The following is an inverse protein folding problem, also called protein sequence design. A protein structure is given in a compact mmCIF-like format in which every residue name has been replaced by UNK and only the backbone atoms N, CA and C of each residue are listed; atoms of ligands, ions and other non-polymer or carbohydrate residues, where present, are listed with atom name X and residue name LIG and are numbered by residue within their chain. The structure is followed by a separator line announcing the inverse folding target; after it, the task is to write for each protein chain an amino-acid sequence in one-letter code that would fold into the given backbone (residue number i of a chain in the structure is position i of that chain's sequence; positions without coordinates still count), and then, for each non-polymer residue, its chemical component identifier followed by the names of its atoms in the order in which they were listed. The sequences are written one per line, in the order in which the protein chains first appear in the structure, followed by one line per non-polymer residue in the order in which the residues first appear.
data_IF_435428789188
#
_entry.id   IF_435428789188
#
_cell.length_a   1.000
_cell.length_b   1.000
_cell.length_c   1.000
_cell.angle_alpha   90.00
_cell.angle_beta   90.00
_cell.angle_gamma   90.00
#
_symmetry.space_group_name_H-M   'P 1'
#
loop_
_entity.id
_entity.type
_entity.pdbx_description
1 polymer ?
#
# COMPACT_ATOMS: atom_id res chain seq x y z
N UNK A 1 -24.72 -16.58 -20.74
CA UNK A 1 -23.33 -16.19 -21.82
C UNK A 1 -22.04 -16.36 -21.76
N UNK A 2 -21.51 -17.51 -22.61
CA UNK A 2 -20.24 -17.89 -22.00
C UNK A 2 -19.91 -19.03 -20.73
N UNK A 3 -20.31 -20.43 -20.91
CA UNK A 3 -19.41 -21.30 -20.33
C UNK A 3 -17.89 -21.71 -20.62
N UNK A 4 -16.79 -21.44 -20.09
CA UNK A 4 -15.42 -21.61 -20.39
C UNK A 4 -15.12 -23.18 -20.25
N UNK A 5 -14.97 -23.93 -21.26
CA UNK A 5 -14.73 -25.49 -21.20
C UNK A 5 -13.28 -25.93 -21.16
N UNK A 6 -12.65 -26.12 -20.05
CA UNK A 6 -11.21 -26.81 -20.27
C UNK A 6 -11.27 -27.83 -21.15
N UNK A 7 -10.35 -27.89 -22.46
CA UNK A 7 -10.41 -28.88 -23.29
C UNK A 7 -8.95 -29.38 -23.41
N UNK A 8 -9.01 -30.89 -22.66
CA UNK A 8 -7.22 -31.52 -22.92
C UNK A 8 -7.93 -32.09 -24.34
N UNK A 9 -6.37 -31.49 -24.97
CA UNK A 9 -6.15 -32.21 -26.17
C UNK A 9 -5.14 -32.99 -25.78
N UNK A 10 -5.14 -34.69 -25.95
CA UNK A 10 -4.43 -35.74 -26.68
C UNK A 10 -3.70 -35.82 -27.86
N UNK A 11 -2.20 -35.21 -27.85
CA UNK A 11 -1.70 -35.49 -29.59
C UNK A 11 -1.73 -36.92 -29.85
N UNK A 12 -2.47 -37.68 -30.90
CA UNK A 12 -2.09 -39.31 -30.73
C UNK A 12 -1.29 -38.95 -31.92
N UNK A 13 -0.28 -39.03 -32.17
CA UNK A 13 0.68 -39.17 -33.32
C UNK A 13 0.77 -40.71 -33.14
N UNK A 14 -0.40 -40.94 -35.21
CA UNK A 14 0.13 -42.39 -35.24
C UNK A 14 1.37 -43.10 -36.03
N UNK A 15 1.75 -43.88 -35.82
CA UNK A 15 2.76 -44.68 -36.74
C UNK A 15 2.93 -45.92 -36.81
N UNK A 16 3.08 -46.50 -38.36
CA UNK A 16 2.48 -47.57 -38.94
C UNK A 16 2.98 -49.09 -38.55
N UNK A 17 2.33 -50.18 -39.07
CA UNK A 17 3.03 -51.24 -38.72
C UNK A 17 4.12 -51.58 -39.99
N UNK A 18 5.10 -52.32 -39.89
CA UNK A 18 5.78 -53.15 -40.77
C UNK A 18 6.27 -54.23 -39.75
N UNK A 19 6.45 -55.09 -41.11
CA UNK A 19 7.76 -56.22 -40.81
C UNK A 19 7.27 -57.51 -39.76
N UNK A 20 7.01 -58.43 -39.99
CA UNK A 20 7.08 -59.59 -39.22
C UNK A 20 7.97 -60.39 -39.90
N UNK A 21 9.12 -60.21 -38.89
CA UNK A 21 10.30 -61.14 -39.42
C UNK A 21 10.60 -61.76 -37.77
N UNK A 22 10.29 -63.07 -38.37
CA UNK A 22 10.74 -64.16 -37.52
C UNK A 22 12.16 -64.15 -37.17
N UNK A 23 12.89 -63.65 -35.79
CA UNK A 23 14.09 -63.63 -35.68
C UNK A 23 14.23 -64.67 -34.28
N UNK A 24 14.50 -65.67 -34.45
CA UNK A 24 14.66 -66.83 -33.46
C UNK A 24 15.61 -65.70 -31.92
N UNK A 25 14.50 -66.42 -31.09
CA UNK A 25 14.71 -66.13 -29.81
C UNK A 25 16.29 -66.42 -29.13
N UNK A 26 17.38 -65.61 -28.85
CA UNK A 26 18.56 -66.38 -27.84
C UNK A 26 18.36 -66.47 -26.26
N UNK A 27 18.59 -67.83 -26.43
CA UNK A 27 18.65 -68.29 -24.73
C UNK A 27 18.28 -67.23 -23.59
N UNK A 28 17.26 -67.39 -22.97
CA UNK A 28 17.27 -66.49 -21.95
C UNK A 28 18.44 -66.09 -20.96
N UNK A 29 19.44 -64.93 -21.01
CA UNK A 29 20.29 -64.44 -20.44
C UNK A 29 19.64 -64.26 -19.07
N UNK A 30 20.06 -64.64 -17.85
CA UNK A 30 20.01 -64.09 -16.39
C UNK A 30 20.26 -63.14 -16.70
N UNK A 31 19.73 -62.19 -17.30
CA UNK A 31 20.01 -60.15 -16.46
C UNK A 31 18.62 -59.71 -16.79
N UNK A 32 17.32 -60.11 -16.51
CA UNK A 32 16.27 -59.20 -16.35
C UNK A 32 16.18 -59.24 -15.12
N UNK A 33 16.90 -59.21 -14.23
CA UNK A 33 16.78 -58.65 -12.29
C UNK A 33 17.34 -57.67 -12.49
N UNK A 34 18.60 -57.51 -12.78
CA UNK A 34 19.25 -55.95 -13.18
C UNK A 34 18.75 -55.03 -13.55
N UNK A 35 17.82 -55.40 -14.55
CA UNK A 35 17.30 -53.69 -15.57
C UNK A 35 16.01 -53.82 -14.68
N UNK A 36 15.11 -54.41 -13.88
CA UNK A 36 13.80 -54.75 -13.28
C UNK A 36 14.11 -54.01 -12.13
N UNK A 37 15.17 -53.91 -11.23
CA UNK A 37 16.05 -53.60 -9.92
C UNK A 37 15.91 -52.14 -10.57
N UNK A 38 16.30 -52.01 -11.76
CA UNK A 38 16.58 -50.25 -12.84
C UNK A 38 15.67 -49.93 -12.27
N UNK A 39 14.48 -50.33 -13.31
CA UNK A 39 12.95 -49.80 -13.55
C UNK A 39 12.12 -49.41 -12.15
N UNK A 40 12.32 -50.26 -10.99
CA UNK A 40 11.89 -49.93 -9.64
C UNK A 40 12.96 -49.05 -9.29
N UNK A 41 13.62 -48.44 -9.39
CA UNK A 41 15.32 -47.71 -8.65
C UNK A 41 14.48 -46.18 -9.53
N UNK A 42 14.42 -45.96 -10.78
CA UNK A 42 13.58 -44.98 -11.44
C UNK A 42 12.61 -44.15 -11.26
N UNK A 43 11.43 -45.18 -11.01
CA UNK A 43 10.28 -45.27 -10.51
C UNK A 43 9.99 -44.52 -9.31
N UNK A 44 11.27 -44.87 -8.36
CA UNK A 44 11.01 -44.42 -6.74
C UNK A 44 11.72 -42.43 -7.27
N UNK A 45 12.57 -42.51 -8.25
CA UNK A 45 13.13 -41.47 -8.33
C UNK A 45 12.36 -40.47 -8.93
N UNK A 46 11.21 -40.98 -9.60
CA UNK A 46 10.62 -40.07 -10.76
C UNK A 46 9.19 -39.68 -9.07
N UNK A 47 8.71 -40.43 -8.42
CA UNK A 47 8.05 -40.58 -7.44
C UNK A 47 8.48 -39.22 -6.37
N UNK A 48 9.72 -39.38 -6.54
CA UNK A 48 10.52 -37.93 -5.50
C UNK A 48 10.34 -36.92 -6.44
N UNK A 49 11.07 -36.99 -7.44
CA UNK A 49 10.82 -35.46 -8.48
C UNK A 49 9.11 -34.83 -8.41
N UNK A 50 8.62 -35.98 -8.71
CA UNK A 50 7.05 -35.40 -8.57
C UNK A 50 6.82 -34.46 -7.58
N UNK A 51 6.82 -35.56 -6.04
CA UNK A 51 6.83 -34.69 -4.96
C UNK A 51 7.71 -33.52 -4.31
N UNK A 52 8.51 -33.44 -4.59
CA UNK A 52 9.49 -31.73 -4.69
C UNK A 52 9.10 -30.79 -5.60
N UNK A 53 8.54 -31.25 -6.89
CA UNK A 53 7.89 -30.29 -8.07
C UNK A 53 6.41 -29.87 -7.51
N UNK A 54 5.69 -30.95 -6.21
CA UNK A 54 4.70 -30.23 -5.72
C UNK A 54 4.69 -28.91 -4.70
N UNK A 55 6.24 -29.92 -4.08
CA UNK A 55 6.60 -28.62 -2.58
C UNK A 55 7.30 -27.73 -3.24
N UNK A 56 7.75 -27.43 -4.28
CA UNK A 56 7.61 -26.32 -5.01
C UNK A 56 6.91 -25.25 -5.57
N UNK A 57 5.89 -26.46 -6.23
CA UNK A 57 4.69 -25.13 -6.57
C UNK A 57 3.80 -24.46 -5.20
N UNK A 58 3.73 -25.44 -4.31
CA UNK A 58 3.40 -24.84 -3.28
C UNK A 58 3.74 -23.65 -2.56
N UNK A 59 5.27 -23.93 -2.42
CA UNK A 59 6.35 -23.15 -1.68
C UNK A 59 6.13 -21.41 -2.31
N UNK A 60 6.13 -21.67 -3.52
CA UNK A 60 6.05 -20.51 -4.35
C UNK A 60 4.87 -19.84 -4.73
N UNK A 61 3.21 -20.63 -3.87
CA UNK A 61 2.03 -20.12 -4.19
C UNK A 61 1.81 -19.52 -2.80
N UNK A 62 2.53 -20.35 -1.53
CA UNK A 62 2.69 -19.64 -0.53
C UNK A 62 3.25 -18.38 -0.37
N UNK A 63 4.42 -18.08 -0.60
CA UNK A 63 5.14 -16.60 -0.88
C UNK A 63 4.09 -15.53 -1.40
N UNK A 64 3.40 -16.03 -3.14
CA UNK A 64 2.60 -15.19 -3.31
C UNK A 64 1.36 -14.49 -2.57
N UNK A 65 0.87 -15.78 -1.96
CA UNK A 65 -0.04 -15.65 -0.76
C UNK A 65 0.48 -14.44 0.46
N UNK A 66 1.78 -14.66 0.70
CA UNK A 66 2.56 -13.93 1.93
C UNK A 66 2.40 -12.60 1.75
N UNK A 67 2.25 -12.47 0.59
CA UNK A 67 2.60 -10.68 -0.59
C UNK A 67 1.25 -10.09 -0.25
N UNK A 68 -0.03 -11.05 -0.86
CA UNK A 68 -1.21 -10.50 -1.18
C UNK A 68 -1.53 -10.22 0.09
N UNK A 69 -1.35 -10.88 1.60
CA UNK A 69 -1.61 -10.99 2.80
C UNK A 69 -0.85 -9.28 3.85
N UNK A 70 0.13 -8.93 3.32
CA UNK A 70 0.77 -7.94 3.44
C UNK A 70 0.37 -6.93 2.96
N UNK A 71 -0.05 -6.93 1.78
CA UNK A 71 -0.77 -5.90 1.19
C UNK A 71 -2.12 -5.21 1.99
N UNK A 72 -2.80 -6.52 1.93
CA UNK A 72 -4.73 -6.13 2.21
C UNK A 72 -4.30 -5.78 3.42
N UNK A 73 -3.39 -6.18 4.70
CA UNK A 73 -3.12 -5.54 6.06
C UNK A 73 -2.97 -4.13 5.97
N UNK A 74 -2.27 -4.15 5.01
CA UNK A 74 -1.56 -2.49 5.27
C UNK A 74 -2.95 -1.83 4.56
N UNK A 75 -3.84 -1.77 3.59
CA UNK A 75 -4.83 -1.39 2.86
C UNK A 75 -6.01 -1.47 3.90
N UNK A 76 -5.85 -2.46 4.37
CA UNK A 76 -7.00 -2.18 5.67
C UNK A 76 -6.65 -1.28 6.56
N UNK A 77 -5.44 -1.34 7.14
CA UNK A 77 -5.30 -0.91 8.11
C UNK A 77 -5.01 0.91 8.12
N UNK A 78 -4.42 1.38 6.69
CA UNK A 78 -4.54 2.36 6.18
C UNK A 78 -6.25 3.12 6.34
N UNK A 79 -7.35 2.46 5.41
CA UNK A 79 -8.93 2.61 5.41
C UNK A 79 -9.12 2.90 6.90
N UNK A 80 -8.80 2.00 7.89
CA UNK A 80 -9.50 2.48 9.41
C UNK A 80 -9.44 3.26 9.62
N UNK A 81 -7.93 4.09 9.46
CA UNK A 81 -7.59 5.18 10.02
C UNK A 81 -7.94 6.09 9.19
N UNK A 82 -8.01 6.55 8.32
CA UNK A 82 -7.37 7.67 7.34
C UNK A 82 -8.82 8.77 7.99
N UNK A 83 -9.90 8.20 8.28
CA UNK A 83 -11.13 9.05 8.63
C UNK A 83 -10.76 9.32 9.78
N UNK A 84 -9.96 8.94 10.79
CA UNK A 84 -9.54 9.69 12.26
C UNK A 84 -8.72 10.73 12.11
N UNK A 85 -7.40 9.82 10.97
CA UNK A 85 -6.23 10.90 11.02
C UNK A 85 -6.95 12.29 9.88
N UNK A 86 -7.87 12.62 9.09
CA UNK A 86 -8.42 13.60 8.32
C UNK A 86 -9.26 14.36 9.00
N UNK A 87 -9.98 14.00 10.04
CA UNK A 87 -10.62 14.31 11.15
C UNK A 87 -9.95 15.08 12.05
N UNK A 88 -8.73 14.42 12.55
CA UNK A 88 -8.10 15.35 13.60
C UNK A 88 -7.28 16.54 12.74
N UNK A 89 -6.69 16.20 12.06
CA UNK A 89 -6.04 17.42 10.93
C UNK A 89 -7.35 18.52 10.75
N UNK A 90 -8.44 18.03 10.49
CA UNK A 90 -9.64 19.21 10.03
C UNK A 90 -9.63 19.74 11.47
N UNK A 91 -9.70 19.33 12.64
CA UNK A 91 -10.12 19.71 14.07
C UNK A 91 -8.93 20.92 14.64
N UNK A 92 -8.04 20.11 14.38
CA UNK A 92 -6.39 21.23 14.49
C UNK A 92 -6.35 22.12 13.71
N UNK A 93 -6.86 22.20 12.68
CA UNK A 93 -6.70 23.39 11.46
C UNK A 93 -7.88 24.19 11.88
N UNK A 94 -8.80 24.03 12.29
CA UNK A 94 -10.24 24.44 12.90
C UNK A 94 -9.76 25.68 14.22
N UNK A 95 -9.38 24.66 14.96
CA UNK A 95 -8.58 25.30 16.17
C UNK A 95 -7.48 26.45 15.63
N UNK A 96 -6.67 26.37 15.00
CA UNK A 96 -5.57 27.11 15.03
C UNK A 96 -6.41 28.44 14.43
N UNK A 97 -7.01 28.19 13.11
CA UNK A 97 -8.05 29.23 12.39
C UNK A 97 -8.53 30.22 13.68
N UNK A 98 -9.70 29.67 14.27
CA UNK A 98 -10.21 30.22 15.45
C UNK A 98 -9.63 31.10 16.43
N UNK A 99 -8.24 30.63 17.05
CA UNK A 99 -6.97 31.62 17.56
C UNK A 99 -6.53 32.60 16.84
N UNK A 100 -6.06 32.61 15.68
CA UNK A 100 -5.71 33.49 14.55
C UNK A 100 -6.51 34.52 14.41
N UNK A 101 -8.10 34.31 14.41
CA UNK A 101 -9.32 35.14 14.32
C UNK A 101 -9.20 36.07 15.90
N UNK A 102 -9.33 35.45 16.40
CA UNK A 102 -8.99 36.02 18.04
C UNK A 102 -8.50 36.79 18.32
N UNK A 103 -7.03 36.65 17.57
CA UNK A 103 -5.32 37.28 17.82
C UNK A 103 -6.06 38.79 16.74
N UNK A 104 -6.61 38.86 15.14
CA UNK A 104 -6.90 39.87 14.57
C UNK A 104 -8.25 40.50 15.08
N UNK A 105 -9.11 40.21 15.56
CA UNK A 105 -9.78 40.48 16.88
C UNK A 105 -9.49 41.73 17.88
N UNK A 106 -8.58 40.93 18.74
CA UNK A 106 -8.24 41.93 19.40
C UNK A 106 -7.20 43.52 19.15
N UNK A 107 -6.30 42.87 17.89
CA UNK A 107 -5.16 43.72 17.16
C UNK A 107 -6.57 45.07 16.80
N UNK A 108 -7.42 44.76 15.76
CA UNK A 108 -8.63 45.48 15.02
C UNK A 108 -9.35 46.58 15.88
N UNK A 109 -9.71 45.82 17.58
CA UNK A 109 -10.31 46.49 19.10
C UNK A 109 -9.12 47.45 19.44
N UNK A 110 -7.93 47.33 19.19
CA UNK A 110 -6.43 48.54 19.59
C UNK A 110 -6.17 49.53 19.13
N UNK A 111 -6.26 48.68 17.56
CA UNK A 111 -5.68 49.80 16.49
C UNK A 111 -7.39 51.02 16.67
N UNK A 112 -8.12 50.70 16.93
CA UNK A 112 -9.37 51.40 16.55
C UNK A 112 -9.64 52.30 17.95
N UNK A 113 -9.26 51.46 19.29
CA UNK A 113 -9.03 52.48 20.38
C UNK A 113 -8.22 53.16 20.11
N UNK A 114 -6.98 52.99 19.81
CA UNK A 114 -5.63 54.11 19.39
C UNK A 114 -6.18 55.27 18.86
N UNK A 115 -6.71 54.93 17.25
CA UNK A 115 -6.91 55.78 16.47
C UNK A 115 -8.43 57.23 17.49
N UNK A 116 -9.08 56.05 18.16
CA UNK A 116 -9.91 57.05 19.03
C UNK A 116 -9.41 58.04 19.90
N UNK A 117 -8.35 57.75 20.94
CA UNK A 117 -7.22 58.55 21.82
C UNK A 117 -6.35 59.61 20.98
N UNK A 118 -5.86 58.65 20.02
CA UNK A 118 -5.36 59.87 19.51
C UNK A 118 -6.31 60.82 18.65
N UNK A 119 -6.94 61.10 18.23
CA UNK A 119 -7.98 61.81 17.61
C UNK A 119 -8.60 62.76 19.05
N UNK A 120 -9.24 61.94 20.02
CA UNK A 120 -9.59 62.99 21.57
C UNK A 120 -8.23 63.82 21.86
N UNK A 121 -7.26 63.14 22.08
CA UNK A 121 -6.07 64.03 22.30
C UNK A 121 -5.40 65.42 21.54
N UNK A 122 -5.89 65.01 19.84
CA UNK A 122 -5.46 66.27 19.21
C UNK A 122 -6.66 67.51 19.60
N UNK A 123 -7.21 67.07 19.59
CA UNK A 123 -8.48 67.87 19.85
C UNK A 123 -8.86 68.65 20.69
N UNK A 124 -8.35 68.16 22.04
CA UNK A 124 -7.69 68.80 23.39
C UNK A 124 -6.03 70.00 23.27
N UNK A 125 -5.06 69.04 22.52
CA UNK A 125 -4.15 69.76 22.00
C UNK A 125 -4.42 71.12 21.23
N UNK A 126 -5.34 71.21 20.68
CA UNK A 126 -6.02 72.36 19.66
C UNK A 126 -6.66 73.31 20.74
N UNK A 127 -7.61 72.71 21.42
CA UNK A 127 -8.21 73.36 22.69
C UNK A 127 -7.25 74.55 23.45
N UNK A 128 -6.38 73.86 23.85
CA UNK A 128 -5.18 74.37 25.14
C UNK A 128 -4.81 74.76 24.46
N UNK A 129 -3.81 75.04 23.12
CA UNK A 129 -2.88 75.53 22.07
C UNK A 129 -3.98 77.09 21.79
N UNK A 130 -5.17 77.34 21.60
CA UNK A 130 -6.15 78.04 21.87
C UNK A 130 -5.80 78.88 23.20
N UNK A 131 -5.48 78.64 24.27
CA UNK A 131 -5.55 79.38 25.62
C UNK A 131 -4.28 79.53 25.89
N UNK A 132 -3.03 79.13 24.55
CA UNK A 132 -1.84 79.40 24.65
C UNK A 132 -1.00 78.23 25.82
N UNK A 133 -1.73 77.14 26.48
CA UNK A 133 -1.07 76.38 26.75
C UNK A 133 -0.65 75.01 26.54
N UNK A 134 0.09 74.41 26.28
CA UNK A 134 0.69 72.83 25.73
C UNK A 134 0.17 71.78 26.87
N UNK A 135 0.38 70.44 26.16
CA UNK A 135 0.48 69.10 27.16
C UNK A 135 2.28 69.00 27.20
N UNK A 136 1.95 68.41 28.28
CA UNK A 136 3.62 68.19 28.81
C UNK A 136 3.32 66.64 28.17
N UNK A 137 4.82 66.37 27.40
CA UNK A 137 5.48 65.44 26.82
C UNK A 137 6.48 64.83 27.60
N UNK A 138 6.35 63.04 27.63
CA UNK A 138 7.28 62.54 28.08
C UNK A 138 8.58 62.82 27.62
N UNK A 139 9.72 63.10 27.74
CA UNK A 139 11.25 62.65 26.70
C UNK A 139 12.22 61.61 27.10
N UNK A 140 11.23 60.34 26.86
CA UNK A 140 12.32 59.09 27.30
C UNK A 140 12.88 58.86 26.18
#
# INVERSE_FOLDING_TARGET
PVWLRFVLSPNLGRAEASGAQRVTLPHVSRQGAAMSATLKADLHIQNRIAKDNQYAAAAAYAKEISLVTQASGWFEGKQKYDFNEGEKRSKDFIAAEMSNCNKELKIRRQTRLLALYEADAKQWEAELASMGLAVQRSHT
#
